data_IF_825944876049
#
_entry.id   IF_825944876049
#
_cell.length_a   1.000
_cell.length_b   1.000
_cell.length_c   1.000
_cell.angle_alpha   90.00
_cell.angle_beta   90.00
_cell.angle_gamma   90.00
#
_symmetry.space_group_name_H-M   'P 1'
#
loop_
_entity.id
_entity.type
_entity.pdbx_description
1 polymer ?
#
# COMPACT_ATOMS: atom_id res chain seq x y z
N UNK A 1 13.27 -14.68 -6.21
CA UNK A 1 14.06 -15.43 -5.65
C UNK A 1 15.24 -15.27 -5.12
N UNK A 2 15.76 -14.01 -5.25
CA UNK A 2 17.09 -13.13 -4.78
C UNK A 2 17.07 -12.94 -3.37
N UNK A 3 16.23 -13.26 -2.77
CA UNK A 3 16.01 -12.60 -1.28
C UNK A 3 14.73 -13.56 -0.21
N UNK A 4 14.00 -14.46 -0.91
CA UNK A 4 13.28 -15.73 -0.32
C UNK A 4 14.40 -17.02 -0.40
N UNK A 5 14.49 -17.08 0.65
CA UNK A 5 15.14 -18.50 0.57
C UNK A 5 16.79 -18.76 1.03
N UNK A 6 16.92 -16.72 1.57
CA UNK A 6 18.56 -16.34 1.71
C UNK A 6 18.69 -15.53 3.25
N UNK A 7 19.58 -15.47 3.60
CA UNK A 7 19.90 -14.72 5.02
C UNK A 7 19.67 -13.25 4.65
N UNK A 8 18.97 -12.64 3.61
CA UNK A 8 18.89 -11.50 3.14
C UNK A 8 17.19 -11.50 3.51
N UNK A 9 16.56 -12.04 4.02
CA UNK A 9 15.24 -12.22 4.01
C UNK A 9 14.86 -11.49 5.74
N UNK A 10 16.04 -12.09 6.38
CA UNK A 10 16.26 -11.78 8.30
C UNK A 10 16.44 -9.89 8.26
N UNK A 11 16.82 -9.44 6.84
CA UNK A 11 17.34 -8.20 6.86
C UNK A 11 15.99 -7.40 6.12
N UNK A 12 14.79 -7.90 5.80
CA UNK A 12 13.83 -7.10 5.19
C UNK A 12 12.87 -6.42 6.02
N UNK A 13 12.72 -5.09 6.05
CA UNK A 13 11.70 -4.43 6.80
C UNK A 13 10.62 -4.34 6.17
N UNK A 14 10.20 -4.42 5.18
CA UNK A 14 8.99 -4.27 4.21
C UNK A 14 9.51 -4.27 2.23
N UNK A 15 8.34 -4.95 2.17
CA UNK A 15 8.39 -4.89 0.19
C UNK A 15 6.92 -3.64 -0.12
N UNK A 16 7.08 -3.06 -0.71
CA UNK A 16 5.84 -2.23 -1.63
C UNK A 16 5.38 -2.16 -2.81
N UNK A 17 5.56 -3.80 -3.37
CA UNK A 17 5.54 -3.69 -4.73
C UNK A 17 4.28 -2.99 -5.81
N UNK A 18 3.63 -2.13 -5.15
CA UNK A 18 2.22 -1.66 -5.46
C UNK A 18 2.04 -1.71 -6.82
N UNK A 19 0.87 -1.61 -7.38
CA UNK A 19 0.39 -1.53 -8.75
C UNK A 19 0.79 -2.81 -9.43
N UNK A 20 1.40 -4.18 -8.77
CA UNK A 20 1.63 -5.41 -9.69
C UNK A 20 0.68 -6.23 -8.42
N UNK A 21 -0.20 -6.81 -9.57
CA UNK A 21 -1.26 -8.35 -8.73
C UNK A 21 -0.22 -9.25 -8.28
N UNK A 22 0.13 -9.61 -8.01
CA UNK A 22 0.64 -10.46 -6.67
C UNK A 22 -0.20 -11.03 -5.66
N UNK A 23 -0.24 -12.51 -5.79
CA UNK A 23 -1.16 -13.75 -5.51
C UNK A 23 -0.55 -14.10 -4.05
N UNK A 24 0.82 -14.06 -3.66
CA UNK A 24 1.55 -14.03 -2.48
C UNK A 24 3.02 -15.24 -2.50
N UNK A 25 2.26 -15.74 -3.90
CA UNK A 25 3.65 -17.22 -4.45
C UNK A 25 4.87 -16.98 -4.46
N UNK A 26 5.04 -15.70 -4.02
CA UNK A 26 6.80 -15.44 -4.22
C UNK A 26 7.13 -15.35 -2.63
N UNK A 27 6.56 -16.18 -1.98
CA UNK A 27 6.71 -16.60 -0.49
C UNK A 27 7.52 -15.65 0.64
N UNK A 28 6.80 -14.27 0.21
CA UNK A 28 7.10 -13.22 1.06
C UNK A 28 5.50 -13.33 1.72
N UNK A 29 5.46 -13.10 3.16
CA UNK A 29 4.65 -12.48 3.98
C UNK A 29 3.54 -11.61 3.37
N UNK A 30 2.32 -11.44 3.66
CA UNK A 30 1.71 -9.99 3.62
C UNK A 30 1.51 -9.40 4.95
N UNK A 31 1.41 -8.06 4.26
CA UNK A 31 1.96 -7.24 6.05
C UNK A 31 0.12 -7.40 6.04
N UNK A 32 -0.11 -7.84 7.65
CA UNK A 32 -1.35 -7.84 8.51
C UNK A 32 -1.81 -6.90 9.31
N UNK A 33 -0.52 -6.31 9.86
CA UNK A 33 -0.76 -5.02 10.88
C UNK A 33 0.58 -3.96 10.49
N UNK A 34 0.02 -2.92 10.94
CA UNK A 34 0.84 -1.51 10.45
C UNK A 34 2.57 -1.64 11.07
N UNK A 35 3.05 -2.40 11.87
CA UNK A 35 4.26 -2.55 12.32
C UNK A 35 5.30 -3.96 11.95
N UNK A 36 4.30 -4.81 11.03
CA UNK A 36 4.68 -6.11 11.37
C UNK A 36 6.24 -6.11 9.72
N UNK A 37 7.31 -6.18 10.29
CA UNK A 37 8.67 -6.21 9.55
C UNK A 37 8.42 -8.00 8.76
N UNK A 38 9.31 -8.24 7.97
CA UNK A 38 9.53 -9.32 6.99
C UNK A 38 8.34 -9.61 5.98
N UNK A 39 8.08 -8.95 5.70
CA UNK A 39 6.38 -8.69 4.89
C UNK A 39 6.15 -7.47 3.42
N UNK A 40 5.47 -8.04 2.77
CA UNK A 40 4.95 -7.26 1.26
C UNK A 40 3.36 -7.02 1.85
N UNK A 41 3.68 -5.34 1.21
CA UNK A 41 1.84 -4.69 0.90
C UNK A 41 2.11 -4.45 -0.42
N UNK A 42 0.58 -4.64 -1.16
CA UNK A 42 0.69 -4.43 -2.35
C UNK A 42 -0.81 -4.03 -2.43
N UNK A 43 -1.38 -3.27 -3.39
CA UNK A 43 -2.61 -2.75 -4.19
C UNK A 43 -2.87 -2.44 -5.17
N UNK A 44 -3.95 -2.31 -6.17
CA UNK A 44 -4.43 -1.53 -7.24
C UNK A 44 -5.70 -0.23 -6.54
N UNK A 45 -5.18 0.95 -7.27
CA UNK A 45 -6.30 1.44 -6.76
C UNK A 45 -7.15 1.71 -7.94
N UNK A 46 -8.78 1.31 -7.43
CA UNK A 46 -9.57 1.75 -8.99
C UNK A 46 -11.10 2.07 -8.35
N UNK A 47 -11.55 2.78 -8.81
CA UNK A 47 -12.75 3.19 -8.67
C UNK A 47 -14.56 2.43 -9.06
N UNK A 48 -15.18 3.21 -8.82
CA UNK A 48 -16.64 2.21 -9.04
C UNK A 48 -17.24 1.91 -10.34
N UNK A 49 -16.54 2.65 -11.47
CA UNK A 49 -16.92 2.41 -12.46
C UNK A 49 -15.69 1.62 -13.37
N UNK A 50 -14.42 1.12 -13.07
CA UNK A 50 -13.01 0.58 -13.02
C UNK A 50 -14.06 -0.58 -14.25
N UNK A 51 -13.16 -0.62 -15.47
CA UNK A 51 -13.22 -2.00 -16.22
C UNK A 51 -12.78 -3.29 -15.83
N UNK A 52 -12.71 -4.48 -16.47
CA UNK A 52 -12.28 -5.76 -15.92
C UNK A 52 -10.91 -5.44 -16.33
N UNK A 53 -10.07 -4.60 -16.68
CA UNK A 53 -8.74 -4.36 -17.10
C UNK A 53 -7.75 -4.75 -15.77
N UNK A 54 -6.97 -5.27 -15.11
CA UNK A 54 -6.38 -5.82 -14.28
C UNK A 54 -7.32 -6.65 -13.17
N UNK A 55 -8.23 -7.05 -13.56
CA UNK A 55 -8.75 -8.73 -12.66
C UNK A 55 -7.94 -9.18 -12.72
N UNK A 56 -7.65 -9.34 -10.85
CA UNK A 56 -6.76 -10.46 -10.14
C UNK A 56 -7.37 -10.86 -8.98
N UNK A 57 -8.37 -11.18 -8.83
CA UNK A 57 -9.47 -11.65 -7.49
C UNK A 57 -8.70 -11.85 -6.60
N UNK A 58 -7.41 -12.81 -7.10
CA UNK A 58 -6.73 -13.67 -6.07
C UNK A 58 -5.35 -12.65 -5.62
N UNK A 59 -5.39 -11.39 -6.15
CA UNK A 59 -4.32 -10.55 -5.83
C UNK A 59 -4.42 -9.92 -4.49
N UNK A 60 -3.51 -9.77 -3.74
CA UNK A 60 -3.48 -9.72 -2.11
C UNK A 60 -3.63 -8.20 -2.33
N UNK A 61 -4.51 -7.43 -1.38
CA UNK A 61 -5.00 -6.03 -1.11
C UNK A 61 -4.25 -5.89 0.28
N UNK A 62 -3.25 -4.65 0.20
CA UNK A 62 -3.19 -4.34 1.82
C UNK A 62 -3.59 -2.67 1.67
N UNK A 63 -4.44 -2.24 2.58
CA UNK A 63 -5.21 -1.05 2.55
C UNK A 63 -4.31 -0.14 3.02
N UNK A 64 -3.86 0.78 2.44
CA UNK A 64 -2.76 2.04 2.51
C UNK A 64 -3.01 2.67 3.81
N UNK A 65 -4.61 2.83 4.04
CA UNK A 65 -4.95 3.64 5.39
C UNK A 65 -4.92 3.08 6.94
N UNK A 66 -5.00 2.03 7.05
CA UNK A 66 -5.22 1.17 7.61
C UNK A 66 -3.84 -0.18 7.81
N UNK A 67 -3.45 -0.06 6.87
CA UNK A 67 -2.32 -1.43 7.07
C UNK A 67 -2.80 -3.11 6.97
N UNK A 68 -3.76 -3.08 7.03
CA UNK A 68 -4.65 -4.28 7.06
C UNK A 68 -4.99 -5.11 5.62
N UNK A 69 -4.77 -6.45 5.54
CA UNK A 69 -5.47 -7.35 4.45
C UNK A 69 -6.89 -7.58 4.76
N UNK A 70 -7.53 -7.08 5.41
CA UNK A 70 -8.88 -7.27 5.50
C UNK A 70 -10.07 -6.13 4.62
N UNK A 71 -11.20 -6.24 4.96
CA UNK A 71 -12.48 -5.74 4.12
C UNK A 71 -12.61 -4.75 4.79
N UNK A 72 -11.89 -3.89 6.28
CA UNK A 72 -12.57 -2.65 6.61
C UNK A 72 -12.58 -1.31 5.76
N UNK A 73 -13.30 -0.73 5.93
CA UNK A 73 -13.52 0.34 4.80
C UNK A 73 -12.72 1.65 5.85
N UNK A 74 -11.48 2.32 5.12
CA UNK A 74 -11.17 3.61 5.66
C UNK A 74 -11.57 4.86 5.02
N UNK A 75 -12.07 5.69 6.18
CA UNK A 75 -12.40 7.27 5.19
C UNK A 75 -11.73 8.12 5.06
N UNK A 76 -11.40 9.48 4.49
CA UNK A 76 -10.95 10.06 3.81
C UNK A 76 -9.68 10.91 5.30
N UNK A 77 -10.93 10.31 6.17
CA UNK A 77 -9.99 11.29 7.22
C UNK A 77 -8.27 10.41 7.69
N UNK A 78 -8.51 9.14 7.56
CA UNK A 78 -7.30 8.36 7.25
C UNK A 78 -6.31 8.73 6.04
N UNK A 79 -6.90 9.59 5.59
CA UNK A 79 -5.38 10.03 4.46
C UNK A 79 -4.90 10.94 4.72
N UNK A 80 -3.94 10.80 5.19
CA UNK A 80 -2.59 11.58 5.63
C UNK A 80 -2.00 12.97 4.91
N UNK A 81 -1.92 12.53 3.61
CA UNK A 81 -1.41 13.40 2.64
C UNK A 81 -1.59 12.80 1.19
N UNK A 82 -2.20 13.10 0.19
CA UNK A 82 -1.69 12.68 -1.22
C UNK A 82 -0.69 13.37 -1.50
N UNK A 83 0.32 13.21 -2.82
CA UNK A 83 1.12 14.14 -3.30
C UNK A 83 1.45 13.40 -4.50
N UNK A 84 0.61 14.45 -5.65
CA UNK A 84 0.70 13.91 -6.97
C UNK A 84 1.91 15.10 -7.78
N UNK A 85 3.09 14.32 -7.94
CA UNK A 85 4.41 14.71 -8.23
C UNK A 85 4.62 15.48 -9.67
N UNK A 86 5.10 17.07 -9.44
CA UNK A 86 4.80 17.95 -10.45
C UNK A 86 3.97 18.48 -11.01
N UNK A 87 2.74 18.24 -10.26
CA UNK A 87 1.84 18.75 -10.13
C UNK A 87 1.15 19.81 -8.81
N UNK A 88 1.32 19.09 -7.38
CA UNK A 88 0.60 19.78 -6.28
C UNK A 88 2.12 20.50 -6.09
N UNK A 89 1.78 21.88 -4.83
CA UNK A 89 2.33 22.34 -4.67
C UNK A 89 2.88 21.96 -3.01
N UNK A 90 2.31 21.18 -2.71
CA UNK A 90 2.67 20.43 -1.26
C UNK A 90 1.26 19.02 -1.27
N UNK A 91 1.25 18.47 0.16
CA UNK A 91 0.32 17.38 0.39
C UNK A 91 -0.94 17.76 0.22
N UNK A 92 -1.97 17.05 -0.01
CA UNK A 92 -3.59 17.14 -0.10
C UNK A 92 -3.80 16.50 0.82
N UNK A 93 -4.59 16.88 1.72
CA UNK A 93 -5.01 15.92 3.02
C UNK A 93 -6.62 15.62 2.26
N UNK A 94 -7.15 14.10 3.00
CA UNK A 94 -8.27 13.57 3.10
C UNK A 94 -8.12 12.93 1.33
N UNK A 95 -7.99 12.79 0.60
CA UNK A 95 -8.26 13.12 -1.01
C UNK A 95 -8.38 11.80 -1.27
N UNK A 96 -8.77 10.47 -0.72
CA UNK A 96 -8.93 9.33 -1.23
C UNK A 96 -9.56 8.47 0.38
N UNK A 97 -10.51 7.63 0.06
CA UNK A 97 -11.19 6.64 1.26
C UNK A 97 -10.42 5.75 0.54
N UNK A 98 -10.07 4.29 1.40
CA UNK A 98 -9.96 2.99 0.78
C UNK A 98 -10.96 1.80 1.50
N UNK A 99 -11.18 1.11 0.54
CA UNK A 99 -11.15 -0.50 1.35
C UNK A 99 -11.04 -1.27 0.53
N UNK A 100 -10.16 -2.56 0.54
CA UNK A 100 -10.09 -3.63 -0.09
C UNK A 100 -10.94 -4.95 -0.93
N UNK A 101 -11.16 -4.72 -2.13
CA UNK A 101 -12.41 -6.12 -2.30
C UNK A 101 -11.88 -6.78 -3.88
N UNK A 102 -11.71 -7.84 -3.93
CA UNK A 102 -11.74 -8.81 -5.09
C UNK A 102 -10.25 -8.32 -5.62
N UNK A 103 -9.43 -8.77 -4.68
CA UNK A 103 -7.91 -8.04 -4.86
C UNK A 103 -7.61 -6.66 -5.56
N UNK A 104 -8.30 -5.78 -5.19
CA UNK A 104 -8.03 -4.57 -5.31
C UNK A 104 -8.46 -3.20 -4.43
N UNK A 105 -8.30 -2.21 -4.74
CA UNK A 105 -8.35 -1.13 -3.39
C UNK A 105 -8.98 -0.20 -3.73
N UNK A 106 -10.47 -0.11 -3.80
CA UNK A 106 -11.28 0.25 -4.08
C UNK A 106 -11.46 1.59 -3.43
N UNK A 107 -11.50 2.78 -4.00
CA UNK A 107 -11.99 3.94 -3.74
C UNK A 107 -12.89 4.82 -4.32
N UNK A 108 -13.63 5.53 -2.94
CA UNK A 108 -15.24 5.45 -3.62
C UNK A 108 -15.30 7.06 -4.37
N UNK A 109 -14.46 7.68 -4.09
CA UNK A 109 -14.53 8.99 -4.62
C UNK A 109 -12.75 10.12 -4.10
N UNK A 110 -12.65 10.59 -5.26
CA UNK A 110 -11.05 11.51 -4.96
C UNK A 110 -11.58 12.89 -5.43
N UNK A 111 -11.25 13.16 -3.99
CA UNK A 111 -11.50 14.94 -3.21
C UNK A 111 -10.21 15.90 -3.92
N UNK A 112 -10.00 15.21 -5.39
CA UNK A 112 -8.70 16.39 -5.59
C UNK A 112 -9.21 16.56 -7.42
N UNK A 113 -8.85 17.57 -7.86
CA UNK A 113 -8.58 17.82 -9.46
C UNK A 113 -7.39 17.03 -10.07
N UNK A 114 -6.37 17.27 -9.24
CA UNK A 114 -5.37 16.77 -9.49
C UNK A 114 -4.87 15.38 -10.05
N UNK A 115 -5.84 14.63 -9.72
CA UNK A 115 -5.90 13.02 -9.91
C UNK A 115 -6.77 12.59 -11.18
N UNK A 116 -6.48 13.54 -12.26
CA UNK A 116 -7.55 13.23 -13.41
C UNK A 116 -7.50 12.40 -14.60
N UNK A 117 -6.36 12.10 -14.48
CA UNK A 117 -5.53 12.04 -15.99
C UNK A 117 -5.95 10.13 -15.32
N UNK A 118 -6.57 9.58 -16.65
CA UNK A 118 -6.88 8.26 -16.80
C UNK A 118 -5.95 7.52 -17.58
N UNK A 119 -4.90 6.96 -17.94
CA UNK A 119 -4.38 6.20 -19.25
C UNK A 119 -4.62 4.90 -19.45
N UNK A 120 -5.55 4.42 -18.71
CA UNK A 120 -5.68 2.60 -18.03
C UNK A 120 -7.19 2.68 -18.10
N UNK A 121 -8.35 3.93 -18.71
CA UNK A 121 -9.35 3.79 -18.64
C UNK A 121 -10.27 4.43 -17.29
N UNK A 122 -11.25 4.97 -17.71
CA UNK A 122 -12.14 5.70 -16.25
C UNK A 122 -11.97 4.74 -15.05
N UNK A 123 -12.02 5.45 -14.12
CA UNK A 123 -12.10 5.07 -12.67
C UNK A 123 -10.83 4.30 -12.34
N UNK A 124 -9.94 3.91 -13.10
CA UNK A 124 -8.37 3.66 -13.05
C UNK A 124 -7.42 4.18 -12.49
N UNK A 125 -6.95 4.02 -11.27
CA UNK A 125 -5.65 5.48 -10.41
C UNK A 125 -4.71 4.46 -10.34
N UNK A 126 -3.91 3.50 -11.15
CA UNK A 126 -3.25 2.91 -10.82
C UNK A 126 -1.64 3.58 -10.75
N UNK A 127 -1.77 4.62 -11.85
CA UNK A 127 -0.66 5.45 -11.70
C UNK A 127 -0.93 6.36 -10.80
N UNK A 128 -1.91 6.76 -10.36
CA UNK A 128 -1.55 7.19 -8.88
C UNK A 128 -1.32 6.77 -7.34
N UNK A 129 -1.10 5.07 -8.09
CA UNK A 129 -0.93 3.82 -6.65
C UNK A 129 -0.18 4.72 -5.45
N UNK A 130 0.95 5.08 -5.88
CA UNK A 130 1.70 5.71 -4.27
C UNK A 130 1.42 7.40 -4.51
N UNK A 131 1.01 8.23 -5.33
CA UNK A 131 0.49 9.64 -5.45
C UNK A 131 -1.00 9.63 -3.96
N UNK A 132 -2.04 8.98 -4.44
CA UNK A 132 -2.88 8.76 -3.41
C UNK A 132 -2.28 8.71 -2.12
N UNK A 133 -1.44 8.00 -1.61
CA UNK A 133 -1.27 7.70 0.00
C UNK A 133 0.56 7.84 0.46
N UNK A 134 0.69 8.80 -0.76
CA UNK A 134 2.14 9.32 -0.36
C UNK A 134 2.58 9.41 1.42
N UNK A 135 2.26 10.36 2.34
CA UNK A 135 2.51 10.29 3.00
C UNK A 135 1.84 9.35 3.85
N UNK A 136 0.91 8.10 3.78
CA UNK A 136 0.64 7.25 4.50
C UNK A 136 1.31 6.23 4.32
N UNK A 137 2.19 6.09 3.12
CA UNK A 137 3.08 5.37 3.02
C UNK A 137 4.45 5.39 3.81
N UNK A 138 4.85 6.54 3.72
CA UNK A 138 6.25 7.50 4.29
C UNK A 138 6.23 7.15 5.64
N UNK A 139 4.89 7.38 6.72
CA UNK A 139 4.98 7.00 7.77
C UNK A 139 4.52 5.54 8.72
N UNK A 140 4.20 4.92 7.02
CA UNK A 140 4.35 3.38 7.77
C UNK A 140 5.96 2.84 7.21
N UNK A 141 6.43 3.35 6.57
CA UNK A 141 7.74 2.98 6.69
C UNK A 141 8.85 3.41 7.67
N UNK A 142 8.26 4.42 8.01
CA UNK A 142 8.87 4.89 9.23
C UNK A 142 8.90 4.13 10.37
N UNK A 143 7.18 3.43 10.85
CA UNK A 143 6.88 2.86 11.98
C UNK A 143 7.62 1.15 11.66
N UNK A 144 8.12 0.71 10.56
CA UNK A 144 8.57 -0.49 10.31
C UNK A 144 9.81 -0.61 10.39
N UNK A 145 10.43 0.15 10.25
CA UNK A 145 11.80 0.64 10.31
C UNK A 145 11.77 0.51 12.27
N UNK A 146 11.02 1.33 12.73
CA UNK A 146 11.49 1.73 14.14
C UNK A 146 11.35 0.24 14.91
N UNK A 147 10.41 -0.45 14.24
CA UNK A 147 9.73 -1.84 14.43
C UNK A 147 10.99 -3.02 14.48
N UNK A 148 11.47 -2.37 13.65
CA UNK A 148 12.72 -3.69 13.03
C UNK A 148 13.83 -3.62 14.08
N UNK A 149 14.11 -1.98 13.80
CA UNK A 149 15.40 -1.74 14.72
C UNK A 149 15.13 -2.79 16.68
N UNK A 150 14.01 -2.35 16.82
CA UNK A 150 13.49 -2.49 18.59
C UNK A 150 13.98 -3.92 18.44
N UNK A 151 13.34 -4.94 17.34
CA UNK A 151 13.13 -6.34 17.35
C UNK A 151 14.59 -6.65 17.56
N UNK A 152 15.88 -6.04 16.84
CA UNK A 152 16.90 -6.48 16.50
C UNK A 152 17.77 -6.28 18.09
N UNK A 153 17.07 -5.21 18.83
CA UNK A 153 17.88 -5.07 20.25
C UNK A 153 17.55 -5.56 21.25
N UNK A 154 16.66 -6.18 20.97
CA UNK A 154 15.85 -6.98 21.62
C UNK A 154 16.13 -8.80 21.83
N UNK A 155 16.24 -9.19 20.56
CA UNK A 155 17.63 -10.05 20.45
C UNK A 155 18.79 -10.04 21.15
N UNK A 156 19.71 -8.68 20.60
CA UNK A 156 20.92 -8.56 21.48
C UNK A 156 21.05 -8.87 22.53
N UNK A 157 20.15 -8.28 23.31
CA UNK A 157 19.91 -8.27 24.59
C UNK A 157 19.64 -9.85 25.66
N UNK A 158 19.14 -10.88 24.80
CA UNK A 158 18.90 -11.70 25.48
C UNK A 158 20.33 -13.05 25.41
N UNK A 159 20.41 -13.42 26.74
CA UNK A 159 21.67 -14.00 26.71
C UNK A 159 22.06 -14.99 25.99
#
# INVERSE_FOLDING_TARGET
KEIVGTTLVDRLVAAYPVGFPIDGSNGVPVCETPTQTGCQATWNAVGPKVGSFLSAPESICVNPLTWRADRLSASHGSNVGAVNFGVSDGPELGVADAECREGRLWVSDIRSNQYSLRPLGRDNYHIYDYALFYLNIRKNVEARVDSFIAMADQERKQP
#
